data_IF_543417123573
#
_entry.id   IF_543417123573
#
_cell.length_a   1.000
_cell.length_b   1.000
_cell.length_c   1.000
_cell.angle_alpha   90.00
_cell.angle_beta   90.00
_cell.angle_gamma   90.00
#
_symmetry.space_group_name_H-M   'P 1'
#
loop_
_entity.id
_entity.type
_entity.pdbx_description
1 polymer ?
#
# COMPACT_ATOMS: atom_id res chain seq x y z
N UNK A 1 1.81 27.50 -6.45
CA UNK A 1 3.41 27.48 -7.12
C UNK A 1 4.23 26.62 -6.14
N UNK A 2 4.45 25.34 -6.63
CA UNK A 2 5.12 24.48 -6.13
C UNK A 2 6.52 23.28 -6.79
N UNK A 3 7.98 24.03 -5.60
CA UNK A 3 9.33 23.97 -6.45
C UNK A 3 10.03 22.57 -5.37
N UNK A 4 9.66 21.15 -5.91
CA UNK A 4 10.76 20.38 -5.56
C UNK A 4 11.84 20.32 -5.54
N UNK A 5 12.34 21.38 -6.29
CA UNK A 5 14.13 21.59 -6.07
C UNK A 5 14.64 23.04 -4.89
N UNK A 6 13.75 23.58 -4.33
CA UNK A 6 13.72 24.30 -3.66
C UNK A 6 13.33 24.03 -2.29
N UNK A 7 12.45 23.36 -2.57
CA UNK A 7 11.52 23.26 -1.23
C UNK A 7 10.11 23.68 -0.90
N UNK A 8 9.63 24.83 -2.21
CA UNK A 8 8.90 25.39 -2.05
C UNK A 8 7.66 25.45 -2.01
N UNK A 9 6.62 25.32 -1.25
CA UNK A 9 5.07 25.08 -1.19
C UNK A 9 5.41 23.49 -0.95
N UNK A 10 6.13 22.42 -0.09
CA UNK A 10 5.71 21.06 -0.02
C UNK A 10 5.18 21.21 1.27
N UNK A 11 5.15 22.00 2.42
CA UNK A 11 4.29 21.91 3.54
C UNK A 11 2.95 21.65 3.21
N UNK A 12 2.61 23.14 2.49
CA UNK A 12 1.35 23.37 2.31
C UNK A 12 0.67 22.46 1.45
N UNK A 13 1.56 21.58 0.11
CA UNK A 13 1.13 20.13 -0.09
C UNK A 13 0.63 19.26 0.72
N UNK A 14 1.57 18.61 1.92
CA UNK A 14 1.61 17.85 2.76
C UNK A 14 -0.03 18.33 3.28
N UNK A 15 -0.05 19.30 4.16
CA UNK A 15 -1.59 19.30 4.34
C UNK A 15 -2.95 19.37 3.45
N UNK A 16 -2.57 19.34 2.50
CA UNK A 16 -3.34 19.58 1.35
C UNK A 16 -4.03 18.20 1.35
N UNK A 17 -2.43 17.14 0.99
CA UNK A 17 -3.02 15.81 0.98
C UNK A 17 -3.64 15.13 1.75
N UNK A 18 -3.22 15.67 3.44
CA UNK A 18 -4.23 14.75 4.47
C UNK A 18 -5.81 15.71 4.64
N UNK A 19 -5.81 16.87 4.01
CA UNK A 19 -7.43 17.81 4.20
C UNK A 19 -7.93 16.71 3.04
N UNK A 20 -7.73 17.08 1.71
CA UNK A 20 -7.96 15.97 0.64
C UNK A 20 -8.64 14.87 0.45
N UNK A 21 -7.52 14.06 0.62
CA UNK A 21 -7.42 12.70 0.63
C UNK A 21 -8.01 11.70 1.72
N UNK A 22 -9.48 11.17 1.76
CA UNK A 22 -9.74 10.62 3.32
C UNK A 22 -8.99 9.34 3.72
N UNK A 23 -9.39 8.91 4.67
CA UNK A 23 -8.62 8.10 4.99
C UNK A 23 -9.48 6.78 4.37
N UNK A 24 -8.16 5.58 4.95
CA UNK A 24 -8.82 4.42 4.10
C UNK A 24 -10.06 3.58 5.26
N UNK A 25 -11.44 3.23 4.62
CA UNK A 25 -12.20 2.30 5.88
C UNK A 25 -11.70 1.53 7.07
N UNK A 26 -12.23 1.52 7.69
CA UNK A 26 -11.32 0.69 9.09
C UNK A 26 -12.59 -1.05 8.47
N UNK A 27 -11.67 -1.92 8.08
CA UNK A 27 -12.01 -3.13 7.86
C UNK A 27 -11.08 -4.09 8.22
N UNK A 28 -10.44 -3.79 9.45
CA UNK A 28 -9.67 -4.97 10.35
C UNK A 28 -9.99 -6.01 10.87
N UNK A 29 -11.17 -5.82 11.16
CA UNK A 29 -12.25 -7.83 11.33
C UNK A 29 -12.67 -8.58 9.97
N UNK A 30 -12.48 -8.29 9.02
CA UNK A 30 -13.03 -8.68 7.56
C UNK A 30 -11.68 -9.67 7.38
N UNK A 31 -12.06 -10.04 6.42
CA UNK A 31 -11.14 -11.49 5.94
C UNK A 31 -10.17 -10.44 4.78
N UNK A 32 -9.13 -11.03 4.89
CA UNK A 32 -8.14 -10.74 4.26
C UNK A 32 -8.35 -10.49 2.76
N UNK A 33 -8.04 -9.15 2.33
CA UNK A 33 -8.33 -8.82 0.88
C UNK A 33 -7.05 -7.88 0.51
N UNK A 34 -6.26 -7.88 -0.57
CA UNK A 34 -4.97 -7.16 -0.58
C UNK A 34 -5.06 -7.27 -2.14
N UNK A 35 -4.57 -5.92 -2.53
CA UNK A 35 -4.40 -5.93 -4.11
C UNK A 35 -2.81 -5.61 -4.65
N UNK A 36 -2.11 -6.68 -5.76
CA UNK A 36 -0.72 -6.37 -5.82
C UNK A 36 -0.53 -5.38 -6.66
N UNK A 37 -0.01 -4.50 -6.05
CA UNK A 37 0.32 -2.81 -6.89
C UNK A 37 1.42 -2.80 -8.19
N UNK A 38 2.55 -3.92 -7.38
CA UNK A 38 3.85 -4.03 -8.14
C UNK A 38 4.15 -5.40 -7.21
N UNK A 39 5.33 -5.50 -8.42
CA UNK A 39 6.33 -6.89 -7.71
C UNK A 39 7.66 -6.97 -8.29
N UNK A 40 8.56 -6.86 -7.75
CA UNK A 40 9.97 -6.99 -8.11
C UNK A 40 10.54 -8.21 -7.84
N UNK A 41 12.17 -8.84 -8.16
CA UNK A 41 12.88 -9.54 -7.96
C UNK A 41 13.71 -8.81 -7.10
N UNK A 42 14.24 -9.73 -5.67
CA UNK A 42 15.30 -9.42 -4.84
C UNK A 42 16.13 -10.58 -4.90
N UNK A 43 17.23 -10.36 -4.82
CA UNK A 43 18.53 -11.67 -5.22
C UNK A 43 18.47 -12.54 -4.15
N UNK A 44 18.21 -11.77 -2.70
CA UNK A 44 18.57 -12.98 -1.54
C UNK A 44 16.84 -13.10 -1.09
N UNK A 45 16.00 -12.79 -1.27
CA UNK A 45 14.49 -12.62 -0.55
C UNK A 45 13.26 -13.47 -1.39
N UNK A 46 13.90 -13.16 -2.87
CA UNK A 46 13.02 -13.38 -4.17
C UNK A 46 12.03 -12.91 -4.74
N UNK A 47 11.08 -13.30 -5.00
CA UNK A 47 9.83 -12.20 -5.73
C UNK A 47 9.26 -11.46 -4.28
N UNK A 48 9.58 -9.90 -4.63
CA UNK A 48 8.61 -9.03 -3.11
C UNK A 48 7.43 -8.62 -3.76
N UNK A 49 6.20 -8.18 -3.16
CA UNK A 49 5.33 -7.66 -3.84
C UNK A 49 4.39 -6.92 -2.77
N UNK A 50 4.51 -5.74 -3.47
CA UNK A 50 3.85 -4.13 -2.87
C UNK A 50 2.69 -4.42 -3.13
N UNK A 51 1.83 -4.39 -1.77
CA UNK A 51 0.34 -4.88 -1.65
C UNK A 51 -0.48 -3.67 -1.20
N UNK A 52 -1.75 -3.57 -1.40
CA UNK A 52 -2.42 -2.41 -1.23
C UNK A 52 -3.35 -3.65 0.18
N UNK A 53 -3.68 -3.26 1.04
CA UNK A 53 -4.74 -3.91 1.90
C UNK A 53 -5.80 -3.21 1.86
N UNK A 54 -7.15 -3.95 1.28
CA UNK A 54 -8.57 -3.37 1.10
C UNK A 54 -9.10 -3.77 2.76
N UNK A 55 -8.83 -5.09 2.80
CA UNK A 55 -10.15 -5.59 4.18
C UNK A 55 -8.92 -6.29 4.82
N UNK A 56 -9.34 -6.88 6.28
CA UNK A 56 -8.52 -7.71 6.92
C UNK A 56 -7.17 -7.05 7.58
N UNK A 57 -6.46 -7.93 7.91
CA UNK A 57 -4.73 -7.29 8.22
C UNK A 57 -4.22 -9.10 7.63
N UNK A 58 -2.20 -8.48 7.57
CA UNK A 58 -1.40 -9.80 7.09
C UNK A 58 -0.55 -9.54 8.43
N UNK A 59 0.08 -11.10 8.52
CA UNK A 59 1.18 -10.86 10.08
C UNK A 59 2.06 -12.14 9.36
N UNK A 60 3.07 -11.60 9.38
CA UNK A 60 4.56 -12.90 9.59
C UNK A 60 3.85 -14.06 9.89
N UNK A 61 3.96 -14.79 8.96
CA UNK A 61 3.95 -16.40 9.27
C UNK A 61 2.43 -17.16 8.61
N UNK A 62 1.52 -15.84 8.44
CA UNK A 62 0.08 -15.95 7.82
C UNK A 62 0.58 -16.75 6.26
N UNK A 63 -0.26 -17.95 6.01
CA UNK A 63 -0.86 -18.69 5.00
C UNK A 63 -1.54 -17.79 4.08
N UNK A 64 -0.92 -17.01 3.11
CA UNK A 64 -1.82 -16.01 1.73
C UNK A 64 -2.38 -17.04 0.61
N UNK A 65 -3.32 -17.54 -0.06
CA UNK A 65 -3.27 -17.46 -1.15
C UNK A 65 -3.94 -16.53 -2.43
N UNK A 66 -2.69 -16.40 -3.42
CA UNK A 66 -3.12 -15.39 -4.80
C UNK A 66 -4.45 -15.91 -5.40
N UNK A 67 -5.47 -15.20 -5.58
CA UNK A 67 -6.91 -15.76 -6.35
C UNK A 67 -6.70 -15.88 -7.71
N UNK A 68 -5.59 -15.34 -8.46
CA UNK A 68 -5.20 -15.07 -9.90
C UNK A 68 -4.82 -16.42 -10.51
N UNK A 69 -4.09 -17.13 -9.26
CA UNK A 69 -3.38 -18.17 -9.55
C UNK A 69 -4.28 -19.65 -9.50
N UNK A 70 -5.51 -19.81 -9.71
CA UNK A 70 -6.03 -21.16 -9.05
C UNK A 70 -5.84 -22.51 -9.57
N UNK A 71 -4.70 -22.69 -8.64
CA UNK A 71 -4.80 -24.63 -8.57
C UNK A 71 -5.07 -24.12 -7.12
#
# INVERSE_FOLDING_TARGET
MISAKTGEGIDALMERIVSDIPAPIDHKKKNLEALIIDSWFDQYVGVVSLLRIVNGKISVGDKIKIMSTQK
#
